data_IF_924639355514
#
_entry.id   IF_924639355514
#
_cell.length_a   1.000
_cell.length_b   1.000
_cell.length_c   1.000
_cell.angle_alpha   90.00
_cell.angle_beta   90.00
_cell.angle_gamma   90.00
#
_symmetry.space_group_name_H-M   'P 1'
#
loop_
_entity.id
_entity.type
_entity.pdbx_description
1 polymer ?
#
# COMPACT_ATOMS: atom_id res chain seq x y z
N UNK A 1 3.01 7.83 15.65
CA UNK A 1 2.14 7.63 14.47
C UNK A 1 2.24 6.21 15.32
N UNK A 2 2.53 5.08 14.88
CA UNK A 2 1.87 3.90 15.23
C UNK A 2 1.34 3.40 16.05
N UNK A 3 1.70 3.68 17.65
CA UNK A 3 1.12 3.03 18.80
C UNK A 3 0.10 4.47 18.65
N UNK A 4 0.20 5.75 18.68
CA UNK A 4 -1.32 6.80 18.17
C UNK A 4 -2.60 5.87 17.84
N UNK A 5 -2.21 5.59 16.49
CA UNK A 5 -3.04 5.26 15.12
C UNK A 5 -3.20 3.97 15.50
N UNK A 6 -2.72 3.10 16.29
CA UNK A 6 -3.03 1.63 16.22
C UNK A 6 -2.70 0.75 14.94
N UNK A 7 -1.74 0.93 14.25
CA UNK A 7 -1.28 -0.02 13.14
C UNK A 7 -0.82 -0.58 13.87
N UNK A 8 -1.20 -1.78 13.86
CA UNK A 8 -0.89 -3.34 14.12
C UNK A 8 -0.06 -4.18 13.53
N UNK A 9 -0.27 -3.79 11.80
CA UNK A 9 0.48 -4.64 10.98
C UNK A 9 1.78 -3.93 10.84
N UNK A 10 2.77 -4.40 10.15
CA UNK A 10 3.93 -4.21 9.60
C UNK A 10 4.54 -2.71 9.11
N UNK A 11 5.33 -2.38 9.75
CA UNK A 11 5.66 -0.62 9.74
C UNK A 11 7.45 -1.05 9.17
N UNK A 12 7.27 -0.06 7.98
CA UNK A 12 9.38 0.35 7.56
C UNK A 12 8.83 1.11 7.63
N UNK A 13 10.20 2.37 7.49
CA UNK A 13 11.03 3.59 7.08
C UNK A 13 11.52 3.77 6.25
N UNK A 14 11.32 4.17 4.97
CA UNK A 14 12.94 4.79 4.28
C UNK A 14 13.00 6.22 4.81
N UNK A 15 14.04 6.46 5.13
CA UNK A 15 14.41 7.40 5.84
C UNK A 15 15.01 9.08 4.93
N UNK A 16 14.94 8.38 3.54
CA UNK A 16 15.12 9.63 2.55
C UNK A 16 14.47 10.28 1.95
N UNK A 17 13.77 10.65 2.50
CA UNK A 17 12.64 11.75 2.63
C UNK A 17 11.93 11.89 1.23
N UNK A 18 11.97 13.17 0.66
CA UNK A 18 11.88 13.51 -0.44
C UNK A 18 12.61 12.98 -1.83
N UNK A 19 13.83 12.26 -1.06
CA UNK A 19 14.94 11.88 -2.45
C UNK A 19 14.52 10.46 -2.36
N UNK A 20 13.41 9.54 -2.09
CA UNK A 20 13.45 8.33 -2.05
C UNK A 20 13.22 7.01 -3.22
N UNK A 21 14.16 6.80 -3.49
CA UNK A 21 14.22 5.90 -5.08
C UNK A 21 13.14 4.93 -4.89
N UNK A 22 12.70 4.56 -3.84
CA UNK A 22 11.86 3.68 -3.54
C UNK A 22 10.57 4.37 -4.11
N UNK A 23 9.77 5.54 -3.28
CA UNK A 23 9.25 5.94 -3.80
C UNK A 23 8.43 6.42 -5.42
N UNK A 24 10.07 6.97 -6.16
CA UNK A 24 10.04 6.84 -7.68
C UNK A 24 10.24 5.77 -8.21
N UNK A 25 10.49 4.39 -7.66
CA UNK A 25 10.13 3.41 -8.57
C UNK A 25 8.92 2.91 -8.36
N UNK A 26 8.45 2.89 -6.97
CA UNK A 26 6.40 2.38 -7.09
C UNK A 26 5.86 3.48 -7.58
N UNK A 27 5.99 4.75 -8.12
CA UNK A 27 5.21 5.54 -8.62
C UNK A 27 4.76 6.14 -7.85
N UNK A 28 5.06 6.64 -6.66
CA UNK A 28 4.47 6.94 -5.60
C UNK A 28 4.75 9.17 -5.16
N UNK A 29 3.69 9.43 -6.15
CA UNK A 29 3.59 11.58 -5.94
C UNK A 29 2.37 11.80 -5.20
N UNK A 30 2.09 11.09 -4.36
CA UNK A 30 0.96 11.22 -3.01
C UNK A 30 1.01 10.37 -1.97
N UNK A 31 0.29 11.28 -1.22
CA UNK A 31 0.64 10.63 0.28
C UNK A 31 -0.71 11.00 0.32
N UNK A 32 -2.32 9.77 0.83
CA UNK A 32 -1.69 8.24 0.74
C UNK A 32 -1.88 7.62 -0.29
N UNK A 33 -1.10 6.89 -0.89
CA UNK A 33 -1.30 5.71 -1.79
C UNK A 33 -1.12 4.30 -1.16
N UNK A 34 -2.27 3.70 -1.82
CA UNK A 34 -1.90 1.89 -1.49
C UNK A 34 -2.21 1.40 -2.85
N UNK A 35 -1.58 -0.17 -2.16
CA UNK A 35 -0.90 -0.67 -3.58
C UNK A 35 -1.90 -2.79 -2.73
N UNK A 36 -2.82 -3.17 -4.01
CA UNK A 36 -3.04 -4.53 -3.67
C UNK A 36 -1.64 -5.34 -4.51
N UNK A 37 -1.07 -6.06 -4.12
CA UNK A 37 -0.29 -7.20 -4.97
C UNK A 37 -1.28 -8.46 -4.92
N UNK A 38 -0.95 -9.07 -5.63
CA UNK A 38 -1.57 -10.84 -5.78
C UNK A 38 0.46 -11.81 -5.16
N UNK A 39 0.04 -12.80 -5.21
CA UNK A 39 0.87 -14.09 -4.78
C UNK A 39 2.14 -13.99 -5.93
N UNK A 40 2.02 -13.53 -7.32
CA UNK A 40 3.57 -13.31 -8.27
C UNK A 40 3.82 -12.11 -7.99
N UNK A 41 3.56 -11.25 -7.05
CA UNK A 41 4.28 -9.68 -6.59
C UNK A 41 3.79 -8.70 -7.93
N UNK A 42 2.83 -8.73 -8.75
CA UNK A 42 1.89 -7.90 -9.49
C UNK A 42 0.69 -7.15 -8.95
N UNK A 43 1.16 -5.75 -9.00
CA UNK A 43 0.08 -4.75 -8.42
C UNK A 43 -1.28 -5.31 -9.30
N UNK A 44 -2.53 -5.32 -8.61
CA UNK A 44 -3.40 -5.61 -9.02
C UNK A 44 -4.57 -4.80 -8.74
N UNK A 45 -4.66 -3.79 -7.76
CA UNK A 45 -5.17 -2.50 -7.41
C UNK A 45 -4.14 -1.48 -7.11
N UNK A 46 -4.27 0.27 -7.41
CA UNK A 46 -3.73 1.34 -7.28
C UNK A 46 -4.99 2.33 -6.87
N UNK A 47 -4.91 2.74 -5.40
CA UNK A 47 -5.49 3.62 -4.63
C UNK A 47 -7.37 3.22 -4.69
N UNK A 48 -7.83 1.72 -4.23
CA UNK A 48 -8.75 1.44 -4.42
C UNK A 48 -9.73 2.38 -3.41
N UNK A 49 -11.00 2.14 -3.62
CA UNK A 49 -11.90 2.90 -2.73
C UNK A 49 -12.12 1.19 -1.49
N UNK A 50 -12.63 1.75 -0.96
CA UNK A 50 -13.16 0.89 0.45
C UNK A 50 -13.81 -0.39 -0.79
N UNK A 51 -15.15 -0.11 -1.08
CA UNK A 51 -16.08 -1.16 -2.04
C UNK A 51 -15.15 -1.95 -2.84
N UNK A 52 -14.39 -1.13 -3.02
CA UNK A 52 -13.66 -2.22 -4.78
C UNK A 52 -12.85 -2.94 -3.80
N UNK A 53 -11.99 -2.19 -2.99
CA UNK A 53 -10.86 -3.06 -2.14
C UNK A 53 -11.67 -4.21 -1.19
N UNK A 54 -12.74 -4.63 -0.79
CA UNK A 54 -13.22 -5.40 -0.26
C UNK A 54 -14.23 -6.46 -1.49
N UNK A 55 -14.42 -6.57 -2.23
CA UNK A 55 -15.15 -6.93 -3.63
C UNK A 55 -13.84 -7.36 -3.88
N UNK A 56 -12.44 -7.15 -4.08
CA UNK A 56 -11.61 -7.63 -4.96
C UNK A 56 -10.83 -8.49 -3.20
N UNK A 57 -10.61 -8.28 -2.05
CA UNK A 57 -10.70 -9.14 -1.56
C UNK A 57 -11.26 -10.20 -1.71
N UNK A 58 -12.75 -10.44 -0.99
CA UNK A 58 -13.12 -11.21 -1.36
C UNK A 58 -13.05 -12.46 -2.42
N UNK A 59 -11.90 -12.03 -3.93
CA UNK A 59 -12.29 -13.19 -4.72
C UNK A 59 -11.12 -13.81 -4.85
N UNK A 60 -9.77 -13.00 -3.94
CA UNK A 60 -8.39 -12.69 -4.38
C UNK A 60 -8.13 -14.08 -2.90
N UNK A 61 -9.05 -14.10 -1.70
CA UNK A 61 -8.44 -14.62 -0.47
C UNK A 61 -9.61 -15.82 -0.24
N UNK A 62 -10.08 -16.52 -1.08
CA UNK A 62 -10.74 -17.63 -1.24
C UNK A 62 -9.44 -18.72 -1.50
#
# INVERSE_FOLDING_TARGET
AIKKDKMDWLQVHDASGSGSTLAIQWGVYALPTSFLLNKSGRIILMDPDEKMLEQVLKEVLK
#
